data_IF_823930854543
#
_entry.id   IF_823930854543
#
_cell.length_a   1.000
_cell.length_b   1.000
_cell.length_c   1.000
_cell.angle_alpha   90.00
_cell.angle_beta   90.00
_cell.angle_gamma   90.00
#
_symmetry.space_group_name_H-M   'P 1'
#
loop_
_entity.id
_entity.type
_entity.pdbx_description
1 polymer ?
#
# COMPACT_ATOMS: atom_id res chain seq x y z
N UNK A 1 -1.92 -32.85 25.82
CA UNK A 1 -2.85 -31.95 24.83
C UNK A 1 -1.85 -30.91 24.93
N UNK A 2 -1.00 -30.39 23.70
CA UNK A 2 -0.03 -29.34 23.15
C UNK A 2 -0.78 -28.09 23.19
N UNK A 3 -0.74 -27.09 23.81
CA UNK A 3 -1.64 -26.04 23.35
C UNK A 3 -0.94 -24.77 23.88
N UNK A 4 -0.96 -23.65 22.82
CA UNK A 4 -0.75 -22.16 23.35
C UNK A 4 -1.86 -21.13 23.16
N UNK A 5 -1.96 -20.31 24.17
CA UNK A 5 -2.89 -19.01 23.92
C UNK A 5 -1.96 -18.08 22.65
N UNK A 6 -2.69 -18.24 21.61
CA UNK A 6 -2.69 -17.77 20.53
C UNK A 6 -4.03 -16.89 20.33
N UNK A 7 -3.57 -15.33 19.61
CA UNK A 7 -4.11 -14.77 19.29
C UNK A 7 -4.28 -15.06 17.74
N UNK A 8 -5.66 -14.86 17.30
CA UNK A 8 -6.13 -15.29 15.59
C UNK A 8 -6.90 -14.15 14.88
N UNK A 9 -6.61 -13.82 14.24
CA UNK A 9 -7.54 -12.93 13.68
C UNK A 9 -7.45 -13.06 11.98
N UNK A 10 -8.53 -13.38 11.39
CA UNK A 10 -8.87 -13.42 10.40
C UNK A 10 -10.08 -12.29 9.29
N UNK A 11 -9.34 -12.28 8.18
CA UNK A 11 -10.83 -10.98 7.44
C UNK A 11 -10.26 -11.18 5.91
N UNK A 12 -11.75 -11.56 5.49
CA UNK A 12 -11.82 -11.46 4.01
C UNK A 12 -12.11 -9.87 3.59
N UNK A 13 -11.24 -9.71 3.06
CA UNK A 13 -11.39 -8.22 2.19
C UNK A 13 -12.66 -8.20 1.16
N UNK A 14 -13.37 -7.25 1.02
CA UNK A 14 -14.27 -7.09 -0.04
C UNK A 14 -13.43 -6.92 -1.38
N UNK A 15 -13.32 -7.48 -1.65
CA UNK A 15 -12.20 -7.59 -3.07
C UNK A 15 -11.88 -8.96 -3.62
N UNK A 16 -12.39 -9.53 -4.57
CA UNK A 16 -11.99 -10.46 -5.51
C UNK A 16 -10.88 -9.82 -6.39
N UNK A 17 -10.09 -11.02 -6.81
CA UNK A 17 -9.47 -11.25 -7.85
C UNK A 17 -9.62 -12.17 -9.33
N UNK A 18 -9.17 -11.40 -10.42
CA UNK A 18 -9.53 -12.43 -11.34
C UNK A 18 -8.48 -12.32 -12.64
N UNK A 19 -7.42 -13.18 -12.88
CA UNK A 19 -6.36 -13.59 -13.36
C UNK A 19 -6.73 -13.04 -15.20
N UNK A 20 -5.59 -12.77 -16.05
CA UNK A 20 -6.07 -12.65 -17.17
C UNK A 20 -4.49 -12.52 -18.19
N UNK A 21 -4.36 -13.11 -19.02
CA UNK A 21 -3.31 -12.94 -19.81
C UNK A 21 -3.42 -11.70 -21.24
N UNK A 22 -2.19 -11.06 -21.66
CA UNK A 22 -2.09 -10.59 -22.93
C UNK A 22 -1.08 -11.63 -23.38
N UNK A 23 -1.08 -11.91 -24.88
CA UNK A 23 -0.58 -12.46 -25.71
C UNK A 23 0.74 -11.96 -26.10
N UNK A 24 1.76 -12.47 -26.59
CA UNK A 24 3.18 -11.64 -27.41
C UNK A 24 2.37 -10.99 -28.57
N UNK A 25 3.07 -10.20 -28.61
CA UNK A 25 2.54 -9.23 -30.34
C UNK A 25 2.63 -10.32 -31.40
N UNK A 26 2.69 -9.68 -32.54
CA UNK A 26 2.27 -10.74 -33.85
C UNK A 26 3.89 -10.85 -34.37
N UNK A 27 4.72 -10.33 -33.68
CA UNK A 27 6.57 -10.06 -33.82
C UNK A 27 6.98 -11.24 -33.23
N UNK A 28 6.27 -11.82 -31.95
CA UNK A 28 6.50 -12.37 -31.07
C UNK A 28 7.18 -11.80 -29.95
N UNK A 29 6.96 -10.59 -29.20
CA UNK A 29 7.46 -9.30 -28.61
C UNK A 29 6.13 -9.01 -27.84
N UNK A 30 6.90 -8.30 -26.81
CA UNK A 30 6.08 -7.63 -26.09
C UNK A 30 5.27 -6.28 -26.40
N UNK A 31 4.45 -7.04 -26.22
CA UNK A 31 3.23 -5.67 -26.90
C UNK A 31 3.31 -4.13 -25.58
N UNK A 32 3.68 -3.77 -24.40
CA UNK A 32 3.55 -3.08 -23.99
C UNK A 32 5.17 -3.31 -23.11
N UNK A 33 5.53 -2.07 -22.61
CA UNK A 33 6.81 -1.97 -21.97
C UNK A 33 7.02 -3.10 -21.18
N UNK A 34 8.42 -4.02 -20.69
CA UNK A 34 8.22 -5.03 -19.70
C UNK A 34 8.93 -4.62 -19.09
N UNK A 35 9.54 -3.09 -18.67
CA UNK A 35 10.48 -3.12 -17.51
C UNK A 35 9.54 -2.11 -16.71
N UNK A 36 8.11 -2.10 -17.12
CA UNK A 36 7.42 -1.19 -16.22
C UNK A 36 6.41 -1.93 -15.58
N UNK A 37 5.57 -2.05 -14.23
CA UNK A 37 4.47 -2.58 -13.63
C UNK A 37 3.04 -1.42 -14.08
N UNK A 38 2.54 -2.38 -14.96
CA UNK A 38 1.16 -1.10 -15.30
C UNK A 38 0.39 -1.12 -14.62
N UNK A 39 -0.26 -0.31 -14.33
CA UNK A 39 -1.55 0.00 -13.03
C UNK A 39 -2.56 0.76 -14.43
N UNK A 40 -3.74 0.01 -14.13
CA UNK A 40 -4.86 1.00 -14.50
C UNK A 40 -5.96 1.05 -13.61
N UNK A 41 -5.81 2.14 -12.80
CA UNK A 41 -6.66 2.39 -11.33
C UNK A 41 -7.92 3.05 -11.66
N UNK A 42 -8.86 2.24 -11.08
CA UNK A 42 -10.12 2.29 -11.70
C UNK A 42 -11.48 3.26 -10.29
N UNK A 43 -10.91 3.29 -9.11
CA UNK A 43 -11.42 3.97 -8.01
C UNK A 43 -11.76 3.07 -6.87
N UNK A 44 -12.70 2.12 -7.43
CA UNK A 44 -13.15 0.98 -6.28
C UNK A 44 -12.45 -0.41 -7.21
N UNK A 45 -12.03 -0.23 -8.28
CA UNK A 45 -11.41 -1.45 -8.91
C UNK A 45 -10.27 -1.26 -9.42
N UNK A 46 -9.06 -2.24 -9.40
CA UNK A 46 -8.06 -1.58 -10.65
C UNK A 46 -7.38 -3.15 -10.88
N UNK A 47 -6.70 -3.14 -12.68
CA UNK A 47 -6.36 -3.93 -12.99
C UNK A 47 -4.87 -3.53 -13.11
N UNK A 48 -4.34 -4.54 -13.01
CA UNK A 48 -2.63 -4.32 -13.32
C UNK A 48 -2.11 -5.53 -13.80
N UNK A 49 -0.81 -5.36 -14.82
CA UNK A 49 -0.50 -5.83 -15.70
C UNK A 49 1.30 -6.27 -15.18
N UNK A 50 1.76 -7.49 -15.35
CA UNK A 50 3.25 -7.80 -14.77
C UNK A 50 3.61 -9.08 -16.08
N UNK A 51 4.62 -8.31 -16.17
CA UNK A 51 5.63 -8.84 -17.56
C UNK A 51 6.28 -10.17 -17.34
N UNK A 52 6.11 -11.35 -18.32
CA UNK A 52 6.37 -12.30 -18.31
C UNK A 52 7.77 -12.77 -18.66
N UNK A 53 8.42 -13.75 -18.45
CA UNK A 53 9.83 -13.98 -19.42
C UNK A 53 9.79 -14.57 -20.73
N UNK A 54 8.10 -14.99 -21.01
CA UNK A 54 8.14 -15.64 -22.07
C UNK A 54 7.22 -14.42 -23.03
N UNK A 55 7.82 -13.05 -22.72
CA UNK A 55 6.87 -11.96 -23.52
C UNK A 55 5.13 -11.98 -23.50
N UNK A 56 4.83 -12.61 -22.51
CA UNK A 56 3.35 -12.65 -21.94
C UNK A 56 3.48 -11.81 -21.12
N UNK A 57 1.96 -10.80 -20.65
CA UNK A 57 1.32 -10.18 -19.30
C UNK A 57 0.54 -10.85 -18.19
N UNK A 58 0.37 -11.17 -17.32
CA UNK A 58 -0.09 -11.89 -15.88
C UNK A 58 -0.58 -10.35 -15.83
N UNK A 59 -2.02 -10.13 -16.08
CA UNK A 59 -2.75 -9.21 -15.60
C UNK A 59 -4.15 -9.71 -14.28
N UNK A 60 -4.19 -8.83 -13.40
CA UNK A 60 -4.90 -9.29 -12.67
C UNK A 60 -5.78 -8.18 -12.24
N UNK A 61 -7.50 -8.30 -12.56
CA UNK A 61 -8.60 -7.93 -12.30
C UNK A 61 -8.83 -7.48 -10.60
N UNK A 62 -8.74 -6.38 -9.84
CA UNK A 62 -9.01 -6.38 -8.71
C UNK A 62 -10.15 -5.58 -8.45
N UNK A 63 -11.44 -6.05 -7.98
CA UNK A 63 -12.78 -5.79 -7.73
C UNK A 63 -13.57 -6.09 -6.39
N UNK A 64 -14.68 -5.27 -5.91
CA UNK A 64 -15.46 -6.12 -5.05
C UNK A 64 -16.42 -6.92 -5.59
N UNK A 65 -17.35 -7.81 -4.71
CA UNK A 65 -17.74 -8.57 -5.39
C UNK A 65 -19.25 -8.45 -5.99
N UNK A 66 -20.04 -7.38 -5.58
CA UNK A 66 -20.56 -6.49 -6.74
C UNK A 66 -20.36 -6.54 -7.16
N UNK A 67 -18.81 -5.57 -8.13
CA UNK A 67 -18.74 -5.45 -9.29
C UNK A 67 -18.56 -6.90 -10.35
N UNK A 68 -18.44 -7.89 -9.83
CA UNK A 68 -17.44 -9.75 -10.20
C UNK A 68 -19.29 -10.21 -10.45
N UNK A 69 -20.23 -10.19 -10.19
CA UNK A 69 -21.60 -10.06 -10.35
C UNK A 69 -21.90 -9.79 -11.49
N UNK A 70 -21.91 -7.96 -10.93
CA UNK A 70 -22.43 -7.39 -12.56
C UNK A 70 -21.52 -8.14 -13.76
N UNK A 71 -20.50 -8.36 -13.79
CA UNK A 71 -19.67 -8.56 -14.87
C UNK A 71 -20.25 -9.93 -15.01
N UNK A 72 -20.39 -10.49 -14.28
CA UNK A 72 -20.93 -11.97 -14.87
C UNK A 72 -22.29 -12.38 -15.54
N UNK A 73 -22.88 -11.11 -15.60
CA UNK A 73 -24.22 -11.65 -15.76
C UNK A 73 -24.28 -11.04 -16.95
N UNK A 74 -23.69 -10.27 -18.27
CA UNK A 74 -23.61 -10.64 -19.22
C UNK A 74 -22.27 -9.74 -19.62
N UNK A 75 -21.52 -10.63 -20.77
CA UNK A 75 -20.18 -10.48 -21.63
C UNK A 75 -20.41 -9.18 -22.13
N UNK A 76 -21.51 -8.35 -22.75
CA UNK A 76 -21.15 -7.07 -23.52
C UNK A 76 -20.96 -6.54 -22.31
N UNK A 77 -21.45 -5.95 -20.96
CA UNK A 77 -21.24 -5.30 -19.52
C UNK A 77 -19.84 -5.77 -19.79
N UNK A 78 -19.05 -6.74 -19.54
CA UNK A 78 -17.65 -6.70 -18.88
C UNK A 78 -17.05 -6.04 -20.33
N UNK A 79 -17.27 -5.95 -21.61
CA UNK A 79 -16.74 -5.72 -22.23
C UNK A 79 -16.75 -4.19 -22.58
N UNK A 80 -18.00 -3.28 -22.24
CA UNK A 80 -18.02 -2.13 -21.89
C UNK A 80 -17.59 -1.57 -20.94
N UNK A 81 -17.52 -2.23 -19.92
CA UNK A 81 -16.50 -2.25 -18.30
C UNK A 81 -15.01 -1.73 -18.58
N UNK A 82 -14.54 -2.91 -19.24
CA UNK A 82 -12.96 -2.71 -19.66
C UNK A 82 -12.88 -1.57 -20.43
N UNK A 83 -13.77 -1.26 -21.61
CA UNK A 83 -13.52 -0.06 -22.66
C UNK A 83 -14.02 1.37 -21.80
N UNK A 84 -14.52 1.48 -21.00
CA UNK A 84 -15.33 2.64 -20.02
C UNK A 84 -13.97 3.07 -19.04
N UNK A 85 -13.33 2.11 -18.14
CA UNK A 85 -12.55 1.77 -17.04
C UNK A 85 -11.25 1.68 -17.43
N UNK A 86 -10.87 1.12 -18.26
CA UNK A 86 -9.84 0.37 -18.81
C UNK A 86 -9.19 0.65 -20.24
N UNK A 87 -9.37 1.84 -20.69
CA UNK A 87 -9.40 2.22 -21.77
C UNK A 87 -7.57 1.80 -22.83
N UNK A 88 -7.81 0.89 -24.17
CA UNK A 88 -6.58 0.41 -24.06
C UNK A 88 -6.50 -1.20 -23.93
N UNK A 89 -6.96 -1.48 -22.75
CA UNK A 89 -6.76 -3.28 -22.59
C UNK A 89 -7.43 -4.18 -23.46
N UNK A 90 -8.81 -3.59 -23.57
CA UNK A 90 -9.13 -4.45 -24.71
C UNK A 90 -10.08 -3.62 -25.48
N UNK A 91 -10.08 -3.13 -27.11
CA UNK A 91 -9.61 -4.61 -27.68
C UNK A 91 -8.05 -5.00 -28.16
N UNK A 92 -7.34 -3.44 -27.64
CA UNK A 92 -5.94 -3.59 -27.70
C UNK A 92 -5.38 -4.46 -27.52
N UNK A 93 -5.10 -4.66 -26.46
CA UNK A 93 -3.78 -5.51 -25.71
C UNK A 93 -4.56 -7.03 -25.76
N UNK A 94 -6.05 -7.36 -24.99
CA UNK A 94 -6.98 -8.55 -25.00
C UNK A 94 -7.80 -8.64 -26.23
N UNK A 95 -8.25 -9.26 -26.92
CA UNK A 95 -9.41 -9.68 -27.74
C UNK A 95 -10.43 -9.91 -27.32
N UNK A 96 -11.19 -9.24 -27.91
CA UNK A 96 -13.05 -9.22 -26.79
C UNK A 96 -13.28 -10.60 -26.14
N UNK A 97 -12.72 -11.69 -27.45
CA UNK A 97 -13.41 -13.26 -27.52
C UNK A 97 -12.51 -13.81 -25.89
N UNK A 98 -11.26 -13.33 -26.47
CA UNK A 98 -10.47 -13.95 -25.24
C UNK A 98 -10.50 -13.24 -23.99
N UNK A 99 -10.86 -11.98 -23.75
CA UNK A 99 -11.17 -11.19 -22.35
C UNK A 99 -12.29 -12.22 -21.70
N UNK A 100 -13.46 -12.39 -22.41
CA UNK A 100 -14.86 -12.81 -22.13
C UNK A 100 -14.57 -14.64 -21.61
N UNK A 101 -13.52 -14.82 -22.57
CA UNK A 101 -12.86 -16.75 -22.14
C UNK A 101 -12.80 -16.57 -21.12
N UNK A 102 -11.47 -15.79 -20.47
CA UNK A 102 -10.81 -15.83 -19.54
C UNK A 102 -11.63 -15.27 -18.09
N UNK A 103 -12.40 -14.32 -18.59
CA UNK A 103 -13.09 -14.12 -17.03
C UNK A 103 -13.85 -15.69 -16.71
N UNK A 104 -14.70 -15.84 -17.64
CA UNK A 104 -15.55 -17.25 -17.64
C UNK A 104 -14.75 -18.17 -16.86
N UNK A 105 -13.61 -18.68 -17.69
CA UNK A 105 -13.17 -19.79 -17.51
C UNK A 105 -11.91 -19.64 -16.27
N UNK A 106 -11.46 -18.48 -15.52
CA UNK A 106 -10.54 -18.46 -14.95
C UNK A 106 -10.94 -17.86 -13.12
N UNK A 107 -11.00 -18.73 -11.92
CA UNK A 107 -11.68 -18.36 -10.86
C UNK A 107 -11.58 -17.36 -10.45
N UNK A 108 -13.06 -16.86 -9.26
CA UNK A 108 -12.69 -15.30 -9.19
C UNK A 108 -12.61 -15.52 -7.38
N UNK A 109 -11.09 -15.08 -7.29
CA UNK A 109 -10.60 -15.81 -5.84
C UNK A 109 -10.74 -14.67 -4.44
N UNK A 110 -11.22 -15.15 -3.82
CA UNK A 110 -11.41 -13.79 -2.36
C UNK A 110 -9.87 -13.73 -1.58
N UNK A 111 -9.36 -12.52 -1.37
CA UNK A 111 -8.35 -12.12 -0.49
C UNK A 111 -8.78 -11.93 1.30
N UNK A 112 -7.53 -13.09 1.72
CA UNK A 112 -7.71 -13.41 2.71
C UNK A 112 -6.44 -12.43 3.60
N UNK A 113 -6.77 -11.75 4.80
CA UNK A 113 -5.59 -11.18 5.36
C UNK A 113 -5.64 -11.82 6.66
N UNK A 114 -4.27 -11.98 7.18
CA UNK A 114 -4.45 -13.03 8.43
C UNK A 114 -3.15 -12.53 9.29
N UNK A 115 -3.87 -12.32 10.83
CA UNK A 115 -2.52 -11.62 11.70
C UNK A 115 -3.01 -12.97 13.36
N UNK A 116 -1.95 -13.63 13.31
CA UNK A 116 -1.66 -14.44 14.46
C UNK A 116 -0.68 -13.64 15.24
N UNK A 117 -0.22 -13.92 16.93
CA UNK A 117 0.39 -14.38 18.11
C UNK A 117 0.38 -15.28 18.97
N UNK A 118 1.17 -15.79 19.38
CA UNK A 118 2.77 -15.88 19.07
C UNK A 118 2.86 -16.89 17.63
N UNK A 119 4.17 -16.79 17.00
CA UNK A 119 4.50 -17.63 15.92
C UNK A 119 5.01 -18.86 16.16
N UNK A 120 4.66 -19.65 17.43
CA UNK A 120 5.65 -20.76 18.21
C UNK A 120 5.01 -21.36 19.39
N UNK A 121 5.44 -22.33 19.35
CA UNK A 121 4.79 -23.05 20.59
C UNK A 121 6.00 -23.84 20.96
N UNK A 122 6.59 -23.47 22.24
CA UNK A 122 7.99 -23.80 23.01
C UNK A 122 9.06 -23.89 22.71
N UNK A 123 9.67 -24.91 22.57
CA UNK A 123 10.71 -25.63 21.33
C UNK A 123 10.43 -25.95 20.24
N UNK A 124 8.98 -26.63 20.51
CA UNK A 124 8.70 -27.86 19.16
C UNK A 124 7.92 -27.45 18.09
N UNK A 125 7.29 -26.21 17.49
CA UNK A 125 7.04 -25.71 16.46
C UNK A 125 6.59 -24.31 16.71
N UNK A 126 7.21 -23.60 14.89
CA UNK A 126 7.15 -22.21 14.89
C UNK A 126 6.55 -22.34 13.27
N UNK A 127 5.66 -21.07 13.31
CA UNK A 127 5.22 -20.82 11.64
C UNK A 127 5.30 -19.85 11.08
N UNK A 128 5.44 -19.59 9.83
CA UNK A 128 6.19 -18.38 9.15
C UNK A 128 5.45 -18.61 7.71
N UNK A 129 5.51 -17.39 7.28
CA UNK A 129 5.21 -16.77 6.12
C UNK A 129 3.23 -16.92 5.99
N UNK A 130 2.59 -17.14 5.17
CA UNK A 130 1.55 -17.02 5.08
C UNK A 130 0.66 -17.44 5.84
N UNK A 131 1.29 -19.00 6.68
CA UNK A 131 1.12 -19.43 8.04
C UNK A 131 0.66 -18.54 9.37
N UNK A 132 1.48 -18.15 9.16
CA UNK A 132 1.91 -16.76 10.39
C UNK A 132 1.38 -15.33 10.41
N UNK A 133 1.39 -15.15 8.79
CA UNK A 133 0.69 -13.54 8.77
C UNK A 133 0.16 -13.43 7.21
N UNK A 134 -0.60 -13.90 6.73
CA UNK A 134 -1.37 -13.87 5.23
C UNK A 134 -1.36 -12.51 4.65
N UNK A 135 -0.97 -11.95 4.23
CA UNK A 135 -0.66 -10.07 3.31
C UNK A 135 -1.83 -10.48 2.23
N UNK A 136 -2.48 -9.42 2.02
CA UNK A 136 -2.87 -8.88 0.36
C UNK A 136 -1.93 -8.22 -0.23
N UNK A 137 -2.21 -8.92 -1.02
CA UNK A 137 -1.08 -9.03 -2.33
C UNK A 137 -0.33 -7.38 -3.33
N UNK A 138 -1.10 -6.32 -2.49
CA UNK A 138 -1.30 -4.77 -3.13
C UNK A 138 0.28 -4.23 -2.76
N UNK A 139 1.10 -5.17 -1.74
CA UNK A 139 2.45 -4.22 -1.82
C UNK A 139 3.38 -5.12 -2.22
N UNK A 140 3.23 -6.39 -3.16
CA UNK A 140 3.83 -7.66 -3.45
C UNK A 140 4.86 -8.24 -2.39
N UNK A 141 4.85 -7.87 -0.97
CA UNK A 141 5.40 -8.69 -0.12
C UNK A 141 5.13 -9.84 0.82
N UNK A 142 4.29 -10.55 0.44
CA UNK A 142 4.10 -11.61 0.82
C UNK A 142 5.30 -12.45 1.02
N UNK A 143 5.59 -12.74 -0.27
CA UNK A 143 6.52 -13.64 -0.47
C UNK A 143 7.95 -13.04 0.35
N UNK A 144 8.64 -11.89 -0.15
CA UNK A 144 9.52 -11.21 0.63
C UNK A 144 9.86 -11.38 2.32
N UNK A 145 8.70 -11.17 2.71
CA UNK A 145 8.06 -10.99 4.36
C UNK A 145 8.22 -12.41 4.87
N UNK A 146 8.00 -13.50 3.89
CA UNK A 146 8.28 -14.80 4.13
C UNK A 146 9.32 -15.34 4.35
N UNK A 147 10.41 -15.01 3.55
CA UNK A 147 11.73 -15.59 2.63
C UNK A 147 12.27 -14.76 4.17
N UNK A 148 11.86 -13.51 4.65
CA UNK A 148 12.93 -12.54 5.61
C UNK A 148 12.37 -13.17 7.05
N UNK A 149 11.06 -14.05 7.11
CA UNK A 149 11.13 -14.52 8.64
C UNK A 149 12.10 -16.46 8.32
N UNK A 150 12.32 -16.61 7.50
CA UNK A 150 13.24 -17.71 7.39
C UNK A 150 14.88 -17.44 8.05
N UNK A 151 15.18 -15.99 7.16
CA UNK A 151 16.46 -15.51 7.74
C UNK A 151 16.38 -15.08 8.85
N UNK A 152 15.42 -14.67 9.64
CA UNK A 152 15.42 -14.17 11.00
C UNK A 152 15.29 -14.94 11.76
N UNK A 153 14.21 -15.92 11.64
CA UNK A 153 14.42 -16.98 12.37
C UNK A 153 15.56 -17.96 12.48
N UNK A 154 16.32 -18.19 11.48
CA UNK A 154 17.91 -18.55 11.93
C UNK A 154 18.83 -17.65 12.47
N UNK A 155 18.39 -16.93 12.23
CA UNK A 155 19.89 -15.56 12.96
C UNK A 155 19.63 -15.97 14.32
N UNK A 156 18.40 -15.70 14.89
CA UNK A 156 18.08 -16.19 16.50
C UNK A 156 18.47 -17.62 16.45
N UNK A 157 18.65 -18.82 15.94
CA UNK A 157 18.47 -20.09 16.32
C UNK A 157 20.04 -19.79 16.24
N UNK A 158 21.01 -19.40 15.80
CA UNK A 158 22.18 -18.71 15.65
C UNK A 158 22.69 -18.36 16.76
N UNK A 159 22.96 -17.34 17.10
CA UNK A 159 22.81 -16.49 18.16
C UNK A 159 22.73 -17.13 19.29
N UNK A 160 21.47 -17.73 19.28
CA UNK A 160 21.49 -18.69 21.06
C UNK A 160 22.50 -19.49 20.71
N UNK A 161 22.99 -19.94 19.77
CA UNK A 161 23.89 -21.11 20.08
C UNK A 161 23.32 -22.48 19.71
N UNK A 162 21.82 -22.70 19.37
CA UNK A 162 20.87 -24.08 19.53
C UNK A 162 21.58 -25.25 18.72
N UNK A 163 22.06 -25.01 17.01
CA UNK A 163 23.09 -25.91 16.68
C UNK A 163 24.31 -26.00 17.12
N UNK A 164 24.93 -25.45 17.61
CA UNK A 164 26.46 -25.26 17.55
C UNK A 164 27.12 -26.76 18.03
N UNK A 165 28.45 -26.67 17.94
CA UNK A 165 29.42 -27.79 18.19
C UNK A 165 29.59 -28.25 20.03
N UNK A 166 28.97 -27.06 20.52
CA UNK A 166 28.88 -26.98 21.82
C UNK A 166 27.78 -27.14 22.50
N UNK A 167 26.75 -27.87 21.54
CA UNK A 167 24.90 -28.06 22.00
C UNK A 167 25.07 -29.10 21.25
N UNK A 168 25.72 -29.64 20.23
CA UNK A 168 25.14 -30.74 19.60
C UNK A 168 24.63 -31.88 19.78
N UNK A 169 25.03 -32.46 21.17
CA UNK A 169 24.74 -33.54 22.05
C UNK A 169 23.77 -33.89 23.28
N UNK A 170 23.32 -32.27 23.32
CA UNK A 170 22.99 -32.27 24.52
C UNK A 170 21.16 -31.68 24.50
N UNK A 171 20.50 -32.91 23.85
CA UNK A 171 18.98 -32.91 23.75
C UNK A 171 18.24 -31.69 24.53
N UNK A 172 17.96 -31.71 26.01
CA UNK A 172 17.39 -30.72 26.94
C UNK A 172 18.24 -29.45 26.69
N UNK A 173 19.14 -29.24 26.43
CA UNK A 173 20.16 -27.84 26.52
C UNK A 173 19.55 -27.30 24.85
N UNK A 174 19.43 -28.13 23.93
CA UNK A 174 18.92 -27.96 22.71
C UNK A 174 17.68 -26.98 22.72
N UNK A 175 16.63 -28.02 23.40
CA UNK A 175 15.25 -27.35 23.74
C UNK A 175 14.95 -26.10 24.35
N UNK A 176 16.00 -26.26 25.71
CA UNK A 176 16.03 -25.00 26.26
C UNK A 176 16.25 -23.51 25.02
N UNK A 177 17.19 -23.61 24.49
CA UNK A 177 18.07 -22.91 23.54
C UNK A 177 17.25 -22.53 22.40
N UNK A 178 16.45 -23.40 22.05
CA UNK A 178 15.51 -23.46 21.12
C UNK A 178 13.99 -22.42 21.54
N UNK A 179 13.29 -22.96 22.52
CA UNK A 179 12.71 -22.16 23.16
C UNK A 179 12.97 -21.07 23.33
N UNK A 180 14.03 -20.20 24.13
CA UNK A 180 14.72 -18.77 24.09
C UNK A 180 14.60 -18.22 22.57
N UNK A 181 14.86 -19.18 21.39
CA UNK A 181 15.30 -18.37 19.84
C UNK A 181 13.90 -18.26 19.25
N UNK A 182 12.71 -19.17 19.42
CA UNK A 182 12.09 -18.95 18.83
C UNK A 182 10.66 -18.10 19.60
N UNK A 183 11.17 -17.67 20.79
CA UNK A 183 10.30 -16.71 22.03
C UNK A 183 10.90 -15.42 21.48
N UNK A 184 12.33 -15.48 21.10
CA UNK A 184 12.92 -14.02 20.55
C UNK A 184 12.46 -13.58 19.34
N UNK A 185 12.43 -14.77 18.45
CA UNK A 185 11.93 -14.51 17.04
C UNK A 185 10.32 -13.93 16.93
N UNK A 186 9.72 -14.18 17.54
CA UNK A 186 8.50 -14.12 17.51
C UNK A 186 8.19 -12.75 18.53
N UNK A 187 8.57 -12.23 19.39
CA UNK A 187 8.82 -10.89 20.11
C UNK A 187 9.29 -9.86 18.72
N UNK A 188 10.45 -9.92 18.17
CA UNK A 188 10.72 -9.38 17.25
C UNK A 188 10.05 -9.69 15.99
N UNK A 189 9.67 -10.53 14.80
CA UNK A 189 8.37 -10.69 14.01
C UNK A 189 7.36 -10.40 13.82
N UNK A 190 6.42 -10.36 14.51
CA UNK A 190 5.10 -10.18 15.11
C UNK A 190 4.46 -8.48 14.71
N UNK A 191 5.24 -7.51 15.78
CA UNK A 191 5.66 -6.71 14.92
C UNK A 191 5.74 -6.22 13.34
N UNK A 192 6.40 -6.62 12.95
CA UNK A 192 6.96 -6.60 11.26
C UNK A 192 5.76 -7.06 10.76
N UNK A 193 5.59 -8.50 10.64
CA UNK A 193 4.21 -8.76 9.95
C UNK A 193 3.14 -8.05 10.54
N UNK A 194 2.26 -7.85 11.36
CA UNK A 194 1.49 -6.86 11.47
C UNK A 194 1.64 -5.83 10.82
N UNK A 195 2.69 -4.92 11.23
CA UNK A 195 2.90 -3.58 9.74
C UNK A 195 3.15 -3.40 8.24
N UNK A 196 3.84 -4.92 8.26
CA UNK A 196 3.69 -5.08 6.33
C UNK A 196 2.14 -5.35 5.87
N UNK A 197 1.43 -6.49 7.22
CA UNK A 197 -0.09 -6.72 6.51
C UNK A 197 -0.51 -5.34 6.45
N UNK A 198 -0.56 -4.35 7.70
CA UNK A 198 -1.01 -2.94 7.64
C UNK A 198 -0.76 -2.09 6.64
N UNK A 199 0.14 -1.88 6.30
CA UNK A 199 0.73 -1.40 4.93
C UNK A 199 0.50 -1.74 3.41
N UNK A 200 0.23 -3.10 3.51
CA UNK A 200 -0.26 -3.72 2.30
C UNK A 200 -2.20 -3.36 1.90
N UNK A 201 -2.76 -2.99 3.29
CA UNK A 201 -4.00 -2.51 3.02
C UNK A 201 -4.05 -1.31 2.48
N UNK A 202 -3.42 -0.38 3.23
CA UNK A 202 -3.04 0.83 3.36
C UNK A 202 -3.25 0.98 1.58
N UNK A 203 -1.94 0.29 1.12
CA UNK A 203 -1.56 0.88 -0.37
C UNK A 203 -2.93 0.37 -1.20
N UNK A 204 -3.74 -0.62 -0.88
CA UNK A 204 -4.68 -0.78 -1.45
C UNK A 204 -5.76 0.33 -1.74
N UNK A 205 -5.50 1.17 -0.31
CA UNK A 205 -6.86 1.97 -0.62
C UNK A 205 -6.33 3.17 -1.33
N UNK A 206 -4.97 3.44 -1.19
CA UNK A 206 -4.15 3.92 -2.32
C UNK A 206 -4.27 4.23 -3.37
N UNK A 207 -3.85 2.77 -3.97
CA UNK A 207 -3.90 1.97 -5.69
C UNK A 207 -5.35 2.32 -6.07
N UNK A 208 -6.67 2.03 -5.22
CA UNK A 208 -7.81 1.99 -5.76
C UNK A 208 -8.09 3.36 -5.75
N UNK A 209 -8.53 4.32 -5.30
CA UNK A 209 -8.71 6.11 -4.70
C UNK A 209 -8.50 6.14 -5.81
N UNK A 210 -6.94 6.04 -6.58
CA UNK A 210 -6.28 6.89 -7.23
C UNK A 210 -5.21 7.74 -6.43
N UNK A 211 -4.36 8.26 -6.80
CA UNK A 211 -3.75 9.25 -6.26
C UNK A 211 -4.35 11.08 -6.41
N UNK A 212 -5.60 10.96 -6.25
CA UNK A 212 -6.46 12.21 -6.99
C UNK A 212 -6.29 13.50 -5.96
N UNK A 213 -5.87 13.85 -4.57
CA UNK A 213 -5.60 14.43 -3.92
C UNK A 213 -4.84 15.70 -4.27
N UNK A 214 -4.47 16.90 -4.39
CA UNK A 214 -3.49 18.26 -5.19
C UNK A 214 -2.65 17.62 -3.68
N UNK A 215 -3.28 18.12 -2.68
CA UNK A 215 -2.15 18.44 -1.05
C UNK A 215 -1.55 16.85 -0.95
N UNK A 216 -2.14 15.55 -1.51
CA UNK A 216 -1.04 14.77 -1.21
C UNK A 216 -0.03 14.17 -2.47
N UNK A 217 -0.64 14.88 -3.91
CA UNK A 217 0.73 14.46 -4.73
C UNK A 217 1.62 15.81 -4.14
N UNK A 218 1.23 16.94 -4.12
CA UNK A 218 2.80 17.75 -3.57
C UNK A 218 3.26 17.49 -2.39
N UNK A 219 2.83 16.79 -1.06
CA UNK A 219 3.60 16.11 -0.31
C UNK A 219 4.39 14.87 -0.77
N UNK A 220 3.43 14.05 -1.59
CA UNK A 220 4.72 13.15 -2.08
C UNK A 220 5.69 13.50 -2.73
N UNK A 221 5.68 14.71 -3.57
CA UNK A 221 6.69 15.34 -4.88
C UNK A 221 7.89 16.39 -3.67
N UNK A 222 7.55 16.30 -2.33
CA UNK A 222 8.24 17.12 -1.55
C UNK A 222 9.12 15.87 -0.89
N UNK A 223 8.11 14.94 -0.64
CA UNK A 223 9.09 13.92 -0.14
C UNK A 223 10.30 13.05 -0.79
N UNK A 224 9.88 13.34 -2.34
CA UNK A 224 10.65 12.64 -3.25
C UNK A 224 11.98 13.60 -3.34
N UNK A 225 11.46 14.77 -3.37
CA UNK A 225 12.62 15.63 -3.47
C UNK A 225 13.45 15.88 -2.58
N UNK A 226 13.33 15.61 -1.13
CA UNK A 226 13.72 15.39 -0.03
C UNK A 226 14.97 14.48 -0.16
N UNK A 227 13.97 13.21 -0.56
CA UNK A 227 14.96 12.03 -0.35
C UNK A 227 15.97 12.04 -1.74
N UNK A 228 15.87 12.61 -2.81
CA UNK A 228 16.87 13.37 -3.90
C UNK A 228 17.74 14.20 -3.42
N UNK A 229 17.89 15.21 -3.55
CA UNK A 229 18.34 16.21 -2.82
C UNK A 229 18.83 16.03 -1.59
N UNK A 230 18.12 15.84 -0.65
CA UNK A 230 18.80 15.70 0.63
C UNK A 230 18.91 14.32 1.42
N UNK A 231 19.52 13.64 1.18
CA UNK A 231 19.74 12.03 1.56
C UNK A 231 20.46 11.91 2.45
N UNK A 232 21.48 12.76 2.81
CA UNK A 232 22.01 13.25 4.47
C UNK A 232 21.06 13.33 5.30
N UNK A 233 19.60 13.83 5.35
CA UNK A 233 19.01 13.85 6.41
C UNK A 233 18.34 12.88 6.47
N UNK A 234 18.63 11.46 6.37
CA UNK A 234 17.93 10.02 6.64
C UNK A 234 16.34 10.33 5.89
N UNK A 235 16.27 11.33 4.86
CA UNK A 235 15.08 11.02 4.33
C UNK A 235 14.73 10.28 3.60
N UNK A 236 13.48 9.03 3.28
CA UNK A 236 13.60 7.88 2.66
C UNK A 236 12.31 7.37 2.65
N UNK A 237 11.82 7.55 1.52
CA UNK A 237 10.13 7.27 1.13
C UNK A 237 9.80 5.91 1.55
N UNK A 238 8.38 5.75 1.94
CA UNK A 238 8.04 4.52 2.69
C UNK A 238 8.05 3.34 1.43
N UNK A 239 7.98 3.68 0.19
CA UNK A 239 8.13 2.54 -0.62
C UNK A 239 9.64 1.85 -0.89
N UNK A 240 10.78 3.15 -1.01
CA UNK A 240 12.09 2.89 -1.11
C UNK A 240 12.44 1.79 0.18
N UNK A 241 12.30 2.48 1.62
CA UNK A 241 12.66 1.77 2.38
C UNK A 241 11.87 -0.10 2.85
N UNK A 242 10.67 0.18 2.15
CA UNK A 242 9.99 -1.40 2.24
C UNK A 242 10.30 -2.48 0.79
N UNK A 243 10.89 -1.77 0.02
CA UNK A 243 11.13 -2.63 -1.79
C UNK A 243 12.68 -2.59 -1.38
N UNK A 244 13.71 -1.54 -0.66
CA UNK A 244 14.70 -1.31 -1.59
C UNK A 244 15.59 -1.07 -0.54
N UNK A 245 15.10 -1.55 0.89
CA UNK A 245 16.18 -1.90 2.24
C UNK A 245 15.59 -2.94 3.19
N UNK A 246 15.98 -3.40 3.94
CA UNK A 246 16.59 -4.38 4.93
C UNK A 246 15.79 -3.84 6.66
N UNK A 247 15.45 -2.44 6.66
CA UNK A 247 14.47 -2.26 7.85
C UNK A 247 13.42 -2.85 7.65
N UNK A 248 13.74 -2.95 9.47
CA UNK A 248 12.30 -3.67 9.56
C UNK A 248 10.89 -2.96 9.58
N UNK A 249 10.35 -3.64 9.34
CA UNK A 249 8.58 -2.72 8.48
C UNK A 249 8.20 -2.21 9.87
N UNK A 250 8.35 -2.70 11.00
CA UNK A 250 7.70 -1.73 12.30
C UNK A 250 8.49 -0.55 12.60
N UNK A 251 9.51 -0.64 12.43
CA UNK A 251 10.24 1.08 12.23
C UNK A 251 10.11 1.43 10.86
N UNK A 252 10.17 0.82 9.77
CA UNK A 252 9.92 2.12 8.62
C UNK A 252 8.23 2.92 8.88
N UNK A 253 7.43 1.60 9.33
CA UNK A 253 6.28 2.37 9.91
C UNK A 253 6.23 3.66 10.88
N UNK A 254 7.56 3.69 11.80
CA UNK A 254 7.37 4.42 12.66
C UNK A 254 7.90 5.54 12.22
N UNK A 255 9.41 5.81 11.44
CA UNK A 255 10.11 6.41 11.01
C UNK A 255 8.90 7.27 9.43
N UNK A 256 7.99 6.77 8.83
CA UNK A 256 7.69 7.27 7.71
C UNK A 256 6.51 8.11 8.74
N UNK A 257 5.90 8.04 9.98
CA UNK A 257 4.86 8.68 10.66
C UNK A 257 5.58 10.04 10.88
N UNK A 258 6.78 9.62 11.91
CA UNK A 258 7.74 10.47 12.23
C UNK A 258 7.78 12.00 11.17
N UNK A 259 8.37 11.14 9.75
CA UNK A 259 8.55 12.21 8.73
C UNK A 259 7.59 13.20 8.08
N UNK A 260 6.01 12.34 8.25
CA UNK A 260 4.80 12.93 7.85
C UNK A 260 4.48 13.65 8.85
N UNK A 261 4.57 13.79 10.18
CA UNK A 261 4.49 14.36 11.06
C UNK A 261 5.18 15.49 10.83
N UNK A 262 6.40 15.84 11.00
CA UNK A 262 7.65 17.01 10.92
C UNK A 262 7.19 17.58 9.44
N UNK A 263 7.24 16.98 8.46
CA UNK A 263 6.27 17.41 7.32
C UNK A 263 5.51 18.28 7.05
N UNK A 264 4.34 17.79 7.85
CA UNK A 264 2.81 18.35 7.71
C UNK A 264 3.27 19.72 8.73
N UNK A 265 3.77 19.53 10.21
CA UNK A 265 3.86 20.73 10.56
C UNK A 265 4.70 21.80 9.88
N UNK A 266 5.88 21.22 9.08
CA UNK A 266 6.79 22.31 8.57
C UNK A 266 5.58 23.09 7.31
N UNK A 267 4.65 22.68 6.15
CA UNK A 267 4.24 23.13 5.78
C UNK A 267 3.01 23.77 5.99
N UNK A 268 2.37 23.83 7.47
CA UNK A 268 1.27 24.18 8.19
C UNK A 268 1.73 25.45 8.70
N UNK A 269 3.65 25.24 9.25
CA UNK A 269 3.72 26.74 9.92
C UNK A 269 4.33 27.46 9.06
N UNK A 270 5.01 27.14 7.31
CA UNK A 270 5.58 28.09 5.68
C UNK A 270 3.69 28.50 5.45
N UNK A 271 2.76 27.70 5.95
CA UNK A 271 1.68 28.66 5.36
C UNK A 271 0.78 29.74 6.13
N UNK A 272 0.59 29.35 7.25
CA UNK A 272 0.43 30.13 8.33
C UNK A 272 1.46 31.25 8.11
N UNK A 273 2.43 31.26 8.21
CA UNK A 273 3.50 32.28 7.93
C UNK A 273 3.56 33.30 7.38
N UNK A 274 3.35 32.69 5.99
CA UNK A 274 3.11 33.74 4.50
C UNK A 274 1.48 33.93 4.49
N UNK A 275 0.47 33.34 4.92
CA UNK A 275 -0.94 33.98 5.54
C UNK A 275 -0.42 35.43 6.57
N UNK A 276 0.14 35.27 7.73
CA UNK A 276 0.86 36.25 8.76
C UNK A 276 1.33 37.33 7.77
N UNK A 277 2.95 36.90 7.13
CA UNK A 277 3.21 38.06 6.43
C UNK A 277 2.39 39.03 5.59
N UNK A 278 1.15 37.97 4.65
CA UNK A 278 0.98 38.50 3.40
C UNK A 278 -0.67 39.43 4.21
N UNK A 279 -1.40 39.06 5.17
CA UNK A 279 -1.91 40.09 5.88
C UNK A 279 -1.16 41.38 6.74
N UNK A 280 -0.18 40.79 7.00
CA UNK A 280 0.71 42.07 7.43
C UNK A 280 0.91 43.07 6.73
N UNK A 281 1.92 42.79 4.96
CA UNK A 281 1.28 43.42 4.30
C UNK A 281 0.86 44.29 3.55
N UNK A 282 -0.35 43.56 3.75
CA UNK A 282 -1.99 44.24 3.01
C UNK A 282 -1.78 45.32 3.95
N UNK A 283 -1.99 45.06 5.55
CA UNK A 283 -2.20 45.86 6.42
C UNK A 283 -1.40 46.95 6.17
N UNK A 284 0.12 46.57 6.38
CA UNK A 284 0.89 47.75 6.16
C UNK A 284 0.91 48.89 4.94
N UNK A 285 0.93 48.44 3.71
CA UNK A 285 0.67 49.49 2.73
C UNK A 285 -1.09 49.69 2.60
N UNK A 286 -0.57 51.45 2.34
CA UNK A 286 -2.16 52.82 2.47
C UNK A 286 -3.19 52.23 1.19
N UNK A 287 -2.32 51.63 0.20
CA UNK A 287 -3.57 51.77 -0.89
C UNK A 287 -4.54 50.34 -0.79
N UNK A 288 -3.89 49.21 0.18
CA UNK A 288 -4.45 48.21 0.05
C UNK A 288 -5.42 48.29 1.30
N UNK A 289 -5.52 49.06 2.03
CA UNK A 289 -6.13 49.82 2.91
C UNK A 289 -7.53 50.05 2.65
N UNK A 290 -7.16 51.07 1.79
CA UNK A 290 -8.20 51.46 0.92
C UNK A 290 -9.18 50.78 -0.32
N UNK A 291 -8.76 49.66 -0.38
CA UNK A 291 -9.40 48.88 -1.44
C UNK A 291 -10.26 48.21 -0.17
N UNK A 292 -9.98 47.49 0.62
CA UNK A 292 -10.19 46.69 1.76
C UNK A 292 -11.87 47.27 2.34
N UNK A 293 -11.40 49.04 2.97
CA UNK A 293 -12.55 49.51 2.81
C UNK A 293 -13.21 50.51 2.29
N UNK A 294 -12.96 50.18 1.20
CA UNK A 294 -14.21 50.38 -0.09
C UNK A 294 -14.85 49.37 -0.22
N UNK A 295 -14.00 48.52 -0.30
CA UNK A 295 -15.03 47.05 -0.25
C UNK A 295 -16.32 46.57 0.52
N UNK A 296 -15.26 46.80 2.47
CA UNK A 296 -16.77 47.04 3.25
C UNK A 296 -17.82 48.05 3.25
N UNK A 297 -17.46 48.88 2.54
CA UNK A 297 -18.69 50.22 2.19
C UNK A 297 -19.54 49.43 0.91
N UNK A 298 -19.05 48.57 0.04
CA UNK A 298 -20.20 48.55 -0.69
C UNK A 298 -21.18 47.27 -0.17
N UNK A 299 -20.19 45.90 0.55
CA UNK A 299 -21.08 45.21 1.31
C UNK A 299 -21.85 45.19 2.43
N UNK A 300 -21.46 46.54 3.30
CA UNK A 300 -22.70 47.54 3.82
C UNK A 300 -23.70 48.25 3.03
N UNK A 301 -23.45 48.88 2.23
CA UNK A 301 -24.30 49.76 1.02
C UNK A 301 -25.58 48.36 0.35
N UNK A 302 -25.17 47.75 -0.09
CA UNK A 302 -25.60 45.83 -0.37
C UNK A 302 -26.78 45.55 0.52
N UNK A 303 -26.03 45.51 1.86
CA UNK A 303 -27.03 44.62 3.17
C UNK A 303 -28.17 45.72 3.40
N UNK A 304 -27.80 46.81 3.30
CA UNK A 304 -29.02 48.09 3.83
C UNK A 304 -29.96 48.16 2.42
N UNK A 305 -29.52 47.84 1.56
CA UNK A 305 -30.56 47.61 0.13
C UNK A 305 -31.43 46.81 -0.05
N UNK A 306 -30.54 45.45 0.71
CA UNK A 306 -31.91 44.00 0.67
C UNK A 306 -32.24 44.75 2.10
N UNK A 307 -32.40 45.14 3.12
CA UNK A 307 -33.15 45.67 4.51
C UNK A 307 -33.90 46.50 3.85
N UNK A 308 -34.02 47.68 3.09
CA UNK A 308 -34.74 48.69 2.40
C UNK A 308 -35.65 47.58 1.50
N UNK A 309 -35.26 46.66 0.61
CA UNK A 309 -36.75 46.00 -0.40
C UNK A 309 -37.06 44.79 0.48
N UNK A 310 -37.10 44.55 2.00
CA UNK A 310 -37.78 43.65 2.36
C UNK A 310 -38.72 44.15 3.44
N UNK A 311 -39.11 45.21 3.44
CA UNK A 311 -40.15 46.03 4.25
C UNK A 311 -40.96 46.90 3.61
#
# INVERSE_FOLDING_TARGET
>A
MKYTRMDYRQEYIDCLWCEFSIAPSNDNDFQISPHHLHIWPGGDFMFIALPSPDKTFVCTLFAPAEHFATLESDPKILLKFFQTHFPGVSPGLIPPEDLIKQFSTNPHLPLISLKSSPHHYGSSAVILGDAAHAVVPFYGQGLNAGLEDVRVLFEYLDKQGVYSASSADNSPQIASLRAKALDAYSRQRIPDAHAINHLSRENFIEMRAGVKSPVYRMRKALEEALYKYFPGLGWSTQYARVSFSNDRYSEVVKATKRQTNVLSKAMLTTFVSLVGFSTIGLWKWPWSRDIITRMLHASTRIAKGIEKSLA
#
